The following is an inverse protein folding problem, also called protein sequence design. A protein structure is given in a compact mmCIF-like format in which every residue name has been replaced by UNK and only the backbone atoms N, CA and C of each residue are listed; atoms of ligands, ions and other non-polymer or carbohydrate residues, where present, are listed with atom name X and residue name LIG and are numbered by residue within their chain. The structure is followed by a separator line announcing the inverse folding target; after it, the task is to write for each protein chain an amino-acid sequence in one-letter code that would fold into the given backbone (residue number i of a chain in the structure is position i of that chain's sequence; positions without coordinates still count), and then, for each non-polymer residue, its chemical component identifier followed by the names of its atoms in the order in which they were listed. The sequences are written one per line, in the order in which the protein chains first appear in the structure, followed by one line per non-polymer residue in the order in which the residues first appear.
data_IF_499343189426
#
_entry.id   IF_499343189426
#
_cell.length_a   1.000
_cell.length_b   1.000
_cell.length_c   1.000
_cell.angle_alpha   90.00
_cell.angle_beta   90.00
_cell.angle_gamma   90.00
#
_symmetry.space_group_name_H-M   'P 1'
#
loop_
_entity.id
_entity.type
_entity.pdbx_description
1 polymer ?
#
# COMPACT_ATOMS: atom_id res chain seq x y z
N UNK A 1 13.62 21.84 1.33
CA UNK A 1 14.45 20.87 1.49
C UNK A 1 14.10 20.07 0.26
N UNK A 2 14.53 18.87 -0.20
CA UNK A 2 14.45 18.71 -1.74
C UNK A 2 14.37 16.97 -1.50
N UNK A 3 12.94 16.50 -2.40
CA UNK A 3 13.32 15.28 -2.88
C UNK A 3 14.41 14.15 -3.16
N UNK A 4 14.19 13.42 -2.88
CA UNK A 4 15.44 12.29 -2.93
C UNK A 4 14.91 10.86 -3.54
N UNK A 5 15.80 10.69 -4.55
CA UNK A 5 14.96 9.56 -5.78
C UNK A 5 15.27 8.00 -4.64
N UNK A 6 14.32 7.33 -4.65
CA UNK A 6 13.93 5.78 -4.27
C UNK A 6 13.88 4.74 -5.25
N UNK A 7 14.93 4.07 -5.36
CA UNK A 7 15.05 2.77 -6.16
C UNK A 7 13.85 1.93 -6.05
N UNK A 8 13.33 1.50 -7.18
CA UNK A 8 12.17 0.88 -7.29
C UNK A 8 12.58 -0.63 -8.28
N UNK A 9 12.06 -1.55 -7.41
CA UNK A 9 12.32 -2.70 -7.66
C UNK A 9 11.22 -3.00 -8.88
N UNK A 10 12.04 -3.51 -10.31
CA UNK A 10 11.33 -4.01 -11.36
C UNK A 10 10.88 -5.30 -11.31
N UNK A 11 10.95 -6.47 -10.12
CA UNK A 11 10.57 -7.51 -9.82
C UNK A 11 8.87 -7.27 -9.79
N UNK A 12 8.02 -8.51 -10.26
CA UNK A 12 6.88 -8.25 -10.46
C UNK A 12 5.91 -9.33 -9.20
N UNK A 13 4.99 -8.91 -8.83
CA UNK A 13 4.35 -9.80 -7.82
C UNK A 13 3.13 -9.21 -7.77
N UNK A 14 1.77 -9.18 -8.20
CA UNK A 14 0.50 -8.61 -8.13
C UNK A 14 0.92 -6.97 -8.53
N UNK A 15 -0.19 -6.36 -7.90
CA UNK A 15 0.13 -4.71 -7.95
C UNK A 15 1.20 -4.51 -7.00
N UNK A 16 1.79 -4.97 -5.92
CA UNK A 16 2.45 -4.60 -5.04
C UNK A 16 3.81 -3.93 -4.86
N UNK A 17 4.06 -3.01 -4.59
CA UNK A 17 4.99 -1.82 -5.05
C UNK A 17 6.13 -2.34 -4.02
N UNK A 18 7.73 -2.21 -4.69
CA UNK A 18 8.54 -3.06 -3.75
C UNK A 18 9.48 -1.82 -4.31
N UNK A 19 10.64 -1.41 -3.31
CA UNK A 19 11.53 -0.16 -3.10
C UNK A 19 12.76 -0.85 -2.83
N UNK A 20 13.97 -0.30 -3.34
CA UNK A 20 14.79 -0.37 -2.53
C UNK A 20 15.60 0.71 -1.08
N UNK A 21 15.79 0.03 -0.24
CA UNK A 21 16.08 0.74 1.30
C UNK A 21 17.43 -0.06 1.67
N UNK A 22 17.76 0.93 2.67
CA UNK A 22 19.18 0.12 3.70
C UNK A 22 18.70 0.32 4.97
N UNK A 23 17.97 -1.23 5.16
CA UNK A 23 18.18 -1.78 6.71
C UNK A 23 19.51 -1.43 7.69
N UNK A 24 19.85 -0.66 8.32
CA UNK A 24 21.37 -0.60 8.81
C UNK A 24 22.10 -0.45 7.87
N UNK A 25 23.16 -1.34 7.16
CA UNK A 25 24.19 -0.91 6.51
C UNK A 25 23.37 -2.41 5.44
N UNK A 26 22.96 -2.90 5.45
CA UNK A 26 22.10 -4.16 4.37
C UNK A 26 20.87 -3.56 3.75
N UNK A 27 21.65 -3.69 2.26
CA UNK A 27 20.49 -3.39 1.16
C UNK A 27 19.28 -4.38 1.45
N UNK A 28 18.00 -3.73 1.04
CA UNK A 28 16.76 -4.92 1.28
C UNK A 28 15.55 -4.23 0.16
N UNK A 29 15.16 -5.29 -0.42
CA UNK A 29 13.86 -4.95 -1.18
C UNK A 29 12.73 -4.86 -0.23
N UNK A 30 11.61 -3.87 0.14
CA UNK A 30 10.89 -3.57 0.57
C UNK A 30 9.08 -3.65 0.14
N UNK A 31 8.51 -4.25 0.73
CA UNK A 31 7.35 -3.70 0.06
C UNK A 31 7.01 -2.78 0.82
N UNK A 32 5.96 -1.71 -0.24
CA UNK A 32 5.44 0.16 0.92
C UNK A 32 3.87 -1.12 0.52
N UNK A 33 3.78 -0.59 1.91
CA UNK A 33 2.36 -0.85 2.62
C UNK A 33 1.69 0.47 3.19
N UNK A 34 0.91 1.08 2.53
CA UNK A 34 0.47 2.22 3.24
C UNK A 34 -0.57 1.46 4.29
N UNK A 35 -0.29 0.60 5.38
CA UNK A 35 -1.08 0.29 6.30
C UNK A 35 -0.47 -0.58 7.23
N UNK A 36 -0.48 -0.08 8.48
CA UNK A 36 0.12 -1.46 9.27
C UNK A 36 1.28 -1.02 10.12
N UNK A 37 2.28 -1.90 10.88
CA UNK A 37 3.43 -1.84 10.89
C UNK A 37 4.18 -2.21 10.01
N UNK A 38 6.09 -1.58 10.19
CA UNK A 38 6.88 -2.09 9.18
C UNK A 38 7.68 -3.39 9.50
N UNK A 39 6.99 -4.63 9.58
CA UNK A 39 7.84 -5.71 9.28
C UNK A 39 8.89 -5.70 8.95
N UNK A 40 9.77 -6.60 10.01
CA UNK A 40 10.82 -7.51 9.61
C UNK A 40 11.08 -8.83 10.04
N UNK A 41 11.04 -10.23 9.12
CA UNK A 41 11.57 -11.37 9.22
C UNK A 41 12.68 -11.51 10.41
N UNK A 42 12.49 -12.75 10.55
CA UNK A 42 13.76 -13.15 11.86
C UNK A 42 14.66 -13.09 11.18
N UNK A 43 14.71 -14.09 10.47
CA UNK A 43 16.17 -14.00 9.12
C UNK A 43 16.85 -13.16 8.85
N UNK A 44 15.89 -11.34 8.74
CA UNK A 44 16.83 -10.40 8.25
C UNK A 44 17.44 -10.04 9.50
N UNK A 45 16.50 -9.94 10.26
CA UNK A 45 16.84 -9.10 12.01
C UNK A 45 17.50 -9.87 12.61
N UNK A 46 18.33 -11.13 12.39
CA UNK A 46 19.34 -12.20 12.97
C UNK A 46 20.72 -11.06 11.73
N UNK A 47 20.53 -10.34 10.70
CA UNK A 47 21.76 -10.08 10.05
C UNK A 47 21.56 -8.55 10.49
N UNK A 48 20.55 -7.73 10.97
CA UNK A 48 20.85 -5.93 11.02
C UNK A 48 20.76 -6.15 12.57
N UNK A 49 21.34 -4.69 12.47
CA UNK A 49 21.62 -4.27 14.24
C UNK A 49 19.53 -3.72 14.95
N UNK A 50 19.15 -4.97 15.26
CA UNK A 50 18.18 -4.57 16.16
C UNK A 50 18.03 -4.35 17.81
N UNK A 51 17.42 -3.59 18.33
CA UNK A 51 16.98 -3.88 19.63
C UNK A 51 16.03 -4.04 19.97
N UNK A 52 15.89 -5.46 20.87
CA UNK A 52 14.39 -5.96 21.08
C UNK A 52 13.74 -5.23 22.46
N UNK A 53 12.79 -4.44 22.46
CA UNK A 53 11.89 -3.60 23.67
C UNK A 53 11.14 -5.18 24.60
N UNK A 54 10.46 -6.28 23.46
CA UNK A 54 10.20 -7.24 24.00
C UNK A 54 10.79 -8.66 24.24
N UNK A 55 10.95 -9.04 25.43
CA UNK A 55 11.53 -10.16 25.71
C UNK A 55 11.02 -11.55 25.24
N UNK A 56 9.74 -11.40 25.17
CA UNK A 56 8.90 -12.56 24.63
C UNK A 56 8.31 -12.24 23.59
N UNK A 57 7.80 -13.17 22.79
CA UNK A 57 6.65 -12.46 21.45
C UNK A 57 5.69 -12.09 22.46
N UNK A 58 4.84 -10.99 21.71
CA UNK A 58 3.61 -10.44 22.29
C UNK A 58 2.54 -11.64 21.50
N UNK A 59 2.74 -12.29 20.25
CA UNK A 59 1.89 -12.88 19.81
C UNK A 59 2.68 -14.50 19.27
N UNK A 60 2.73 -15.51 19.67
CA UNK A 60 3.36 -16.77 19.78
C UNK A 60 3.12 -17.30 18.55
N UNK A 61 1.87 -17.28 17.54
CA UNK A 61 1.67 -17.40 16.49
C UNK A 61 2.46 -16.51 15.37
N UNK A 62 2.30 -15.34 15.47
CA UNK A 62 3.01 -14.73 13.88
C UNK A 62 4.45 -14.42 14.77
N UNK A 63 4.70 -14.71 16.01
CA UNK A 63 6.10 -14.62 17.00
C UNK A 63 6.30 -12.89 16.63
N UNK A 64 5.20 -11.83 16.68
CA UNK A 64 5.92 -10.38 17.02
C UNK A 64 6.16 -10.00 18.29
N UNK A 65 7.21 -9.25 17.87
CA UNK A 65 8.13 -8.56 18.59
C UNK A 65 8.43 -7.53 18.47
N UNK A 66 8.30 -5.85 19.00
CA UNK A 66 8.58 -4.83 19.34
C UNK A 66 10.02 -4.91 19.26
N UNK A 67 10.50 -4.18 18.31
CA UNK A 67 11.93 -3.68 18.40
C UNK A 67 12.40 -2.21 17.76
N UNK A 68 13.77 -1.55 17.87
CA UNK A 68 14.25 -0.46 17.09
C UNK A 68 15.22 -1.23 16.06
N UNK A 69 15.36 -0.51 15.21
CA UNK A 69 16.15 -0.79 14.13
C UNK A 69 17.18 0.15 14.54
N UNK A 70 18.25 0.10 14.68
CA UNK A 70 19.00 1.19 14.48
C UNK A 70 18.90 2.23 13.77
N UNK A 71 19.25 2.04 12.76
CA UNK A 71 18.84 2.97 11.49
C UNK A 71 18.29 2.23 10.09
N UNK A 72 17.39 3.55 9.36
CA UNK A 72 16.92 3.00 8.19
C UNK A 72 17.14 4.31 6.90
N UNK A 73 17.95 3.51 5.92
CA UNK A 73 17.77 4.79 4.96
C UNK A 73 16.88 4.41 3.71
N UNK A 74 15.94 5.81 3.16
CA UNK A 74 15.18 5.82 2.23
C UNK A 74 15.27 6.72 1.68
N UNK A 75 16.23 6.36 0.46
CA UNK A 75 16.17 7.02 -0.48
C UNK A 75 17.49 8.09 -0.04
N UNK A 76 17.14 9.27 -0.04
CA UNK A 76 18.43 9.86 0.72
C UNK A 76 18.36 10.40 2.26
N UNK A 77 17.29 9.88 2.66
CA UNK A 77 16.72 10.13 4.25
C UNK A 77 17.26 9.10 4.99
N UNK A 78 18.00 9.16 5.94
CA UNK A 78 18.39 8.53 7.15
C UNK A 78 17.44 8.53 8.44
N UNK A 79 17.01 7.54 8.87
CA UNK A 79 15.63 7.55 10.31
C UNK A 79 16.70 6.65 11.42
N UNK A 80 16.58 7.17 12.70
CA UNK A 80 17.72 6.52 13.69
C UNK A 80 16.77 5.42 14.74
N UNK A 81 16.98 4.83 15.39
CA UNK A 81 15.82 4.33 16.25
C UNK A 81 14.53 4.55 15.55
N UNK A 82 14.83 3.57 14.73
CA UNK A 82 13.30 3.26 14.17
C UNK A 82 12.31 2.00 14.33
N UNK A 83 10.99 2.06 14.60
CA UNK A 83 10.59 1.35 15.57
C UNK A 83 9.80 0.51 14.70
N UNK A 84 10.05 -0.81 14.85
CA UNK A 84 9.25 -1.63 13.69
C UNK A 84 9.20 -3.41 14.97
N UNK A 85 8.57 -4.05 13.81
CA UNK A 85 8.04 -5.09 14.47
C UNK A 85 8.69 -6.56 13.41
N UNK A 86 9.51 -7.55 15.27
CA UNK A 86 10.25 -8.02 14.21
C UNK A 86 9.01 -9.43 14.37
N UNK A 87 9.00 -10.67 13.26
CA UNK A 87 7.97 -11.42 13.27
C UNK A 87 8.67 -12.94 12.43
N UNK A 88 7.87 -14.24 12.63
CA UNK A 88 8.15 -15.27 11.96
C UNK A 88 8.43 -14.95 10.73
N UNK A 89 9.46 -15.71 9.18
CA UNK A 89 9.81 -15.80 7.85
C UNK A 89 7.79 -15.65 7.63
N UNK A 90 7.39 -16.99 7.92
CA UNK A 90 6.21 -16.93 6.95
C UNK A 90 5.38 -16.07 6.74
N UNK A 91 5.42 -14.78 7.82
CA UNK A 91 4.15 -13.87 8.35
C UNK A 91 4.31 -12.68 7.73
N UNK A 92 6.00 -12.62 6.93
CA UNK A 92 6.07 -11.37 6.15
C UNK A 92 6.42 -12.29 4.63
N UNK A 93 6.47 -13.03 4.14
CA UNK A 93 6.36 -13.84 2.77
C UNK A 93 4.74 -14.57 2.46
N UNK A 94 4.34 -13.83 0.95
CA UNK A 94 3.23 -14.17 0.74
C UNK A 94 3.36 -15.48 -0.31
N UNK A 95 4.40 -15.88 -0.49
CA UNK A 95 5.13 -17.10 -1.46
C UNK A 95 4.66 -16.96 -2.74
N UNK A 96 3.79 -17.43 -3.75
CA UNK A 96 3.80 -17.25 -5.43
C UNK A 96 2.55 -16.55 -5.74
N UNK A 97 2.55 -15.84 -6.18
CA UNK A 97 1.48 -15.14 -6.81
C UNK A 97 0.95 -16.18 -8.17
N UNK A 98 -0.22 -15.92 -8.18
CA UNK A 98 -0.95 -16.83 -9.44
C UNK A 98 -0.49 -16.98 -10.68
N UNK A 99 0.29 -15.96 -11.16
CA UNK A 99 1.54 -15.93 -12.08
C UNK A 99 2.70 -16.35 -11.82
N UNK A 100 2.94 -17.64 -10.72
CA UNK A 100 4.35 -17.79 -10.25
C UNK A 100 5.57 -17.48 -9.79
N UNK A 101 5.33 -15.97 -9.67
CA UNK A 101 6.65 -15.26 -9.34
C UNK A 101 6.35 -15.53 -7.91
N UNK A 102 7.63 -15.49 -7.29
CA UNK A 102 7.98 -15.47 -6.09
C UNK A 102 7.79 -13.94 -5.39
N UNK A 103 7.44 -14.02 -3.93
CA UNK A 103 7.33 -12.65 -3.10
C UNK A 103 8.62 -12.25 -3.16
N UNK A 104 9.34 -11.12 -3.70
CA UNK A 104 10.56 -10.67 -3.76
C UNK A 104 10.94 -9.50 -2.35
N UNK A 105 9.94 -9.30 -1.98
CA UNK A 105 10.88 -8.99 -0.11
C UNK A 105 10.99 -9.54 0.44
N UNK A 106 12.55 -8.68 1.25
CA UNK A 106 12.93 -8.79 2.19
C UNK A 106 12.31 -8.40 3.46
N UNK A 107 11.18 -7.84 3.58
CA UNK A 107 10.93 -6.71 4.70
C UNK A 107 8.99 -6.19 4.06
N UNK A 108 8.64 -5.69 5.35
CA UNK A 108 7.27 -5.17 4.66
C UNK A 108 7.54 -3.48 5.43
N UNK A 109 7.52 -2.40 4.26
CA UNK A 109 7.36 -1.01 5.14
C UNK A 109 6.33 -0.69 5.22
N UNK A 110 6.03 -0.71 6.98
CA UNK A 110 4.29 -0.45 7.15
C UNK A 110 4.17 1.63 7.28
N UNK A 111 2.95 1.76 7.87
CA UNK A 111 2.47 2.68 7.54
C UNK A 111 3.05 4.03 8.92
N UNK A 112 3.47 3.36 10.38
CA UNK A 112 3.82 3.43 11.29
C UNK A 112 5.47 4.58 11.23
N UNK A 113 6.42 4.08 9.57
CA UNK A 113 7.16 4.69 9.35
C UNK A 113 6.63 5.58 8.02
N UNK A 114 5.75 4.76 6.60
CA UNK A 114 5.55 5.68 5.75
C UNK A 114 4.78 7.39 6.34
N UNK A 115 3.92 7.03 7.16
CA UNK A 115 3.20 8.40 8.18
C UNK A 115 4.20 9.27 7.93
N UNK A 116 5.11 9.16 8.06
CA UNK A 116 5.99 10.10 8.96
C UNK A 116 7.01 11.24 7.90
N UNK A 117 6.79 10.68 6.53
CA UNK A 117 7.02 11.03 5.25
C UNK A 117 6.66 11.94 4.29
N UNK A 118 7.00 12.42 3.20
CA UNK A 118 6.57 12.97 2.51
C UNK A 118 6.79 12.18 1.05
N UNK A 119 6.01 11.28 0.37
CA UNK A 119 6.34 10.95 -1.01
C UNK A 119 5.04 11.41 -1.89
N UNK A 120 6.48 11.22 -3.23
CA UNK A 120 5.58 11.06 -5.22
C UNK A 120 6.50 10.31 -5.76
N UNK A 121 5.24 10.18 -6.75
CA UNK A 121 5.77 8.38 -7.66
C UNK A 121 4.65 8.88 -9.24
N UNK A 122 5.70 8.37 -9.86
CA UNK A 122 4.84 7.63 -11.06
C UNK A 122 5.80 6.65 -11.38
N UNK A 123 4.72 5.22 -11.03
CA UNK A 123 5.42 3.90 -10.89
C UNK A 123 5.52 3.96 -12.74
N UNK A 124 4.55 3.97 -13.57
CA UNK A 124 4.85 3.85 -15.02
C UNK A 124 5.96 4.48 -15.86
N UNK A 125 6.41 5.40 -15.03
CA UNK A 125 8.03 6.23 -15.43
C UNK A 125 8.78 5.47 -14.58
N UNK A 126 8.62 4.76 -13.57
CA UNK A 126 9.91 4.18 -12.83
C UNK A 126 10.57 5.40 -11.91
N UNK A 127 9.80 6.19 -11.40
CA UNK A 127 10.06 7.18 -10.58
C UNK A 127 9.19 7.20 -9.19
N UNK A 128 10.38 6.98 -8.12
CA UNK A 128 9.50 7.53 -6.44
C UNK A 128 10.36 8.19 -5.97
N UNK A 129 10.56 9.21 -5.26
CA UNK A 129 10.66 10.35 -3.98
C UNK A 129 10.09 10.12 -2.78
N UNK A 130 11.26 10.91 -2.28
CA UNK A 130 11.10 11.18 -0.61
C UNK A 130 11.36 12.39 0.10
N UNK A 131 10.75 13.27 0.88
CA UNK A 131 11.37 14.00 1.77
C UNK A 131 10.72 13.75 2.77
N UNK A 132 11.64 14.46 4.17
CA UNK A 132 10.97 14.88 5.44
C UNK A 132 10.06 15.42 5.11
N UNK A 133 9.29 15.81 6.22
CA UNK A 133 8.18 16.30 6.58
C UNK A 133 8.50 17.60 7.33
N UNK A 134 8.51 18.89 7.17
CA UNK A 134 8.46 20.18 7.82
C UNK A 134 7.18 20.47 8.39
N UNK A 135 5.67 19.76 7.74
CA UNK A 135 4.81 19.51 8.53
C UNK A 135 4.74 19.63 9.94
N UNK A 136 4.65 20.41 10.49
CA UNK A 136 4.68 19.90 12.62
C UNK A 136 3.42 18.75 13.07
N UNK A 137 3.86 17.82 13.67
CA UNK A 137 3.28 16.89 13.84
C UNK A 137 1.87 17.13 14.13
N UNK A 138 0.83 16.45 13.35
CA UNK A 138 -0.83 16.97 13.16
C UNK A 138 -0.74 16.27 14.77
N UNK A 139 -1.92 16.89 15.55
CA UNK A 139 -2.73 16.77 16.50
C UNK A 139 -4.14 15.33 15.93
N UNK A 140 -3.75 15.42 14.62
CA UNK A 140 -5.07 14.08 14.49
C UNK A 140 -5.41 13.11 15.45
N UNK A 141 -6.51 13.15 16.11
CA UNK A 141 -6.72 12.46 17.03
C UNK A 141 -7.78 10.69 16.17
N UNK A 142 -6.89 10.52 14.90
CA UNK A 142 -7.58 9.85 14.10
C UNK A 142 -6.63 8.64 14.42
N UNK A 143 -6.79 7.68 15.10
CA UNK A 143 -6.37 6.49 15.18
C UNK A 143 -5.87 5.30 14.12
N UNK A 144 -5.93 5.57 13.09
CA UNK A 144 -6.56 4.38 12.25
C UNK A 144 -5.03 4.51 11.59
N UNK A 145 -4.41 2.89 11.52
CA UNK A 145 -3.54 3.18 10.87
C UNK A 145 -2.98 2.96 9.09
N UNK A 146 -4.23 4.37 8.29
CA UNK A 146 -3.80 4.07 6.97
C UNK A 146 -4.42 5.78 6.29
N UNK A 147 -4.35 5.63 5.63
CA UNK A 147 -4.45 7.13 5.16
C UNK A 147 -6.40 7.08 4.31
N UNK A 148 -6.79 8.03 4.86
CA UNK A 148 -8.47 8.24 4.43
C UNK A 148 -8.31 9.95 4.13
N UNK A 149 -9.02 9.56 3.01
CA UNK A 149 -9.51 10.82 2.25
C UNK A 149 -10.94 10.94 1.15
N UNK A 150 -11.47 12.12 0.92
CA UNK A 150 -12.82 12.26 -0.02
C UNK A 150 -11.96 11.94 -1.30
N UNK A 151 -13.29 11.30 -2.02
CA UNK A 151 -13.23 11.54 -3.47
C UNK A 151 -14.76 11.65 -4.39
N UNK A 152 -15.16 12.31 -5.28
CA UNK A 152 -16.77 12.24 -5.89
C UNK A 152 -16.87 11.03 -6.80
N UNK A 153 -17.58 10.38 -6.59
CA UNK A 153 -18.40 9.34 -7.61
C UNK A 153 -19.95 9.68 -7.70
N UNK A 154 -20.25 9.49 -8.79
CA UNK A 154 -21.82 9.59 -9.18
C UNK A 154 -22.36 10.77 -8.25
N UNK A 155 -21.82 12.09 -8.55
CA UNK A 155 -21.54 13.48 -8.15
C UNK A 155 -21.94 12.77 -6.13
N UNK A 156 -21.58 12.11 -5.85
CA UNK A 156 -21.62 12.06 -4.41
C UNK A 156 -20.35 12.47 -3.68
N UNK A 157 -19.84 12.49 -2.70
CA UNK A 157 -18.58 12.45 -1.77
C UNK A 157 -19.14 11.01 -1.31
N UNK A 158 -17.58 10.44 -1.18
CA UNK A 158 -17.32 9.42 -0.18
C UNK A 158 -16.15 9.63 0.31
N UNK A 159 -16.07 8.90 1.43
CA UNK A 159 -14.31 8.82 2.12
C UNK A 159 -13.94 7.43 2.02
N UNK A 160 -12.55 6.99 1.57
CA UNK A 160 -11.61 6.52 0.96
C UNK A 160 -10.63 5.97 1.45
N UNK A 161 -10.01 5.56 1.77
CA UNK A 161 -8.82 4.52 2.20
C UNK A 161 -7.93 4.21 1.15
N UNK A 162 -6.45 4.33 1.56
CA UNK A 162 -5.27 3.70 0.50
C UNK A 162 -4.46 2.78 1.58
N UNK A 163 -4.59 1.31 0.83
CA UNK A 163 -4.28 0.31 1.40
C UNK A 163 -3.66 -0.59 0.36
N UNK A 164 -1.91 0.31 0.17
CA UNK A 164 -1.16 -0.87 -1.14
C UNK A 164 -0.86 -2.15 -0.35
N UNK A 165 -1.24 -2.47 0.93
CA UNK A 165 -1.01 -3.46 1.36
C UNK A 165 -1.93 -4.42 0.55
N UNK A 166 -2.74 -4.31 -0.39
CA UNK A 166 -3.82 -4.66 -1.00
C UNK A 166 -3.79 -4.76 -2.61
N UNK A 167 -3.41 -5.90 -3.14
CA UNK A 167 -3.01 -5.40 -4.56
C UNK A 167 -3.85 -4.98 -5.64
N UNK A 168 -5.20 -5.17 -5.04
CA UNK A 168 -6.32 -4.60 -5.69
C UNK A 168 -7.33 -3.42 -4.98
N UNK A 169 -7.72 -2.32 -5.48
CA UNK A 169 -9.21 -1.38 -4.89
C UNK A 169 -10.14 -2.22 -4.74
N UNK A 170 -11.22 -2.29 -3.30
CA UNK A 170 -11.96 -2.96 -2.73
C UNK A 170 -13.48 -2.14 -2.71
N UNK A 171 -14.10 -2.16 -2.72
CA UNK A 171 -15.44 -1.15 -2.97
C UNK A 171 -16.90 -2.27 -2.48
N UNK A 172 -17.31 -1.46 -1.67
CA UNK A 172 -18.98 -1.79 -1.22
C UNK A 172 -19.65 -2.53 -2.72
N UNK A 173 -20.42 -3.19 -2.09
CA UNK A 173 -21.67 -3.71 -3.60
C UNK A 173 -22.43 -2.38 -4.19
N UNK A 174 -22.80 -1.73 -3.16
CA UNK A 174 -23.32 -0.37 -3.30
C UNK A 174 -23.03 0.32 -4.16
N UNK A 175 -21.35 0.56 -4.28
CA UNK A 175 -20.39 1.76 -5.29
C UNK A 175 -20.80 0.51 -6.34
N UNK A 176 -20.52 -0.48 -6.71
CA UNK A 176 -20.15 -1.59 -7.23
C UNK A 176 -21.33 -1.39 -8.08
N UNK A 177 -22.61 -1.41 -8.15
CA UNK A 177 -23.91 -1.09 -8.49
C UNK A 177 -23.77 -0.33 -9.42
N UNK A 178 -23.14 0.93 -9.64
CA UNK A 178 -23.01 2.36 -9.59
C UNK A 178 -22.31 2.98 -10.55
N UNK A 179 -21.13 1.48 -10.98
CA UNK A 179 -19.90 1.46 -12.08
C UNK A 179 -20.58 0.87 -13.05
N UNK A 180 -20.11 2.20 -14.08
CA UNK A 180 -20.74 1.60 -15.63
C UNK A 180 -19.40 0.31 -15.92
N UNK A 181 -20.40 -0.56 -16.47
CA UNK A 181 -19.22 -1.90 -17.50
C UNK A 181 -19.42 -1.21 -18.98
N UNK A 182 -17.93 -1.14 -19.12
CA UNK A 182 -17.20 -0.55 -19.89
C UNK A 182 -16.81 -1.66 -21.45
N UNK A 183 -16.97 -3.28 -21.11
CA UNK A 183 -16.26 -3.81 -21.79
C UNK A 183 -17.40 -5.09 -22.06
N UNK A 184 -18.62 -4.92 -22.48
CA UNK A 184 -19.69 -6.20 -22.98
C UNK A 184 -19.12 -7.48 -23.86
N UNK A 185 -18.21 -7.44 -24.68
CA UNK A 185 -17.31 -8.11 -25.32
C UNK A 185 -16.81 -9.71 -24.29
N UNK A 186 -16.55 -9.02 -23.23
CA UNK A 186 -15.88 -9.61 -22.14
C UNK A 186 -16.05 -10.53 -21.66
N UNK A 187 -17.86 -9.90 -20.83
CA UNK A 187 -18.85 -11.01 -20.68
C UNK A 187 -19.33 -12.32 -21.38
N UNK A 188 -19.37 -11.93 -22.11
CA UNK A 188 -19.35 -13.16 -23.64
C UNK A 188 -18.49 -14.45 -23.49
N UNK A 189 -17.48 -13.66 -23.44
CA UNK A 189 -16.21 -14.57 -23.65
C UNK A 189 -15.95 -15.81 -22.57
N UNK A 190 -15.95 -14.80 -21.04
CA UNK A 190 -16.14 -15.65 -19.60
C UNK A 190 -17.56 -16.51 -19.53
N UNK A 191 -18.29 -15.96 -20.11
CA UNK A 191 -19.49 -16.89 -20.13
C UNK A 191 -19.30 -18.06 -20.80
N UNK A 192 -18.46 -17.70 -22.08
CA UNK A 192 -18.36 -19.05 -22.98
C UNK A 192 -17.08 -20.44 -22.22
N UNK A 193 -16.29 -19.87 -21.52
CA UNK A 193 -15.15 -20.40 -21.25
C UNK A 193 -15.23 -21.16 -19.68
N UNK A 194 -16.66 -20.87 -19.00
CA UNK A 194 -16.51 -21.18 -17.77
C UNK A 194 -15.63 -21.23 -16.89
N UNK A 195 -14.83 -19.96 -16.63
CA UNK A 195 -14.28 -19.40 -16.06
C UNK A 195 -14.81 -19.04 -14.65
N UNK A 196 -14.89 -19.51 -13.34
CA UNK A 196 -15.31 -19.40 -12.17
C UNK A 196 -15.53 -17.73 -11.62
N UNK A 197 -16.60 -16.90 -11.99
CA UNK A 197 -16.00 -15.37 -11.20
C UNK A 197 -16.00 -15.13 -10.14
N UNK A 198 -14.44 -15.22 -9.58
CA UNK A 198 -14.14 -15.39 -7.84
C UNK A 198 -13.38 -13.78 -7.82
N UNK A 199 -14.63 -13.16 -8.09
CA UNK A 199 -14.72 -11.84 -6.90
C UNK A 199 -13.84 -10.64 -7.37
N UNK A 200 -13.39 -10.76 -8.76
CA UNK A 200 -12.44 -9.74 -9.70
C UNK A 200 -13.57 -8.69 -10.96
N UNK A 201 -13.82 -7.70 -10.64
CA UNK A 201 -14.81 -7.65 -11.92
C UNK A 201 -13.63 -6.71 -12.74
N UNK A 202 -13.24 -7.40 -13.69
CA UNK A 202 -12.37 -6.88 -14.85
C UNK A 202 -13.14 -6.55 -15.65
N UNK A 203 -14.41 -6.35 -15.77
CA UNK A 203 -15.51 -5.66 -17.30
C UNK A 203 -15.40 -4.12 -16.77
N UNK A 204 -15.30 -3.32 -15.52
CA UNK A 204 -15.82 -2.01 -14.85
C UNK A 204 -14.83 -1.78 -14.71
N UNK A 205 -14.24 -0.24 -15.01
CA UNK A 205 -13.72 0.51 -14.80
C UNK A 205 -14.10 1.44 -13.88
N UNK A 206 -13.48 1.49 -12.86
CA UNK A 206 -13.93 2.28 -11.87
C UNK A 206 -13.38 3.82 -11.80
N UNK A 207 -14.29 4.77 -12.33
CA UNK A 207 -13.64 6.40 -12.63
C UNK A 207 -14.86 6.97 -11.55
N UNK A 208 -13.80 7.77 -10.39
CA UNK A 208 -13.86 8.95 -10.10
C UNK A 208 -12.94 10.04 -9.66
N UNK A 209 -13.43 11.49 -9.13
CA UNK A 209 -12.74 12.36 -8.95
C UNK A 209 -12.18 12.71 -7.42
N UNK A 210 -10.87 12.99 -7.75
CA UNK A 210 -9.95 13.90 -6.67
C UNK A 210 -9.52 14.53 -6.98
N UNK A 211 -10.09 15.98 -6.19
CA UNK A 211 -10.09 17.49 -6.52
C UNK A 211 -10.62 17.58 -7.97
N UNK A 212 -10.01 18.24 -8.78
CA UNK A 212 -10.39 18.66 -10.52
C UNK A 212 -9.58 17.10 -10.68
N UNK A 213 -9.38 16.85 -10.67
CA UNK A 213 -8.72 15.45 -11.35
C UNK A 213 -9.81 14.19 -11.23
N UNK A 214 -9.88 13.64 -12.41
CA UNK A 214 -11.11 11.96 -13.09
C UNK A 214 -10.11 11.37 -13.34
N UNK A 215 -9.89 9.82 -12.38
CA UNK A 215 -8.76 9.34 -12.48
C UNK A 215 -9.41 7.85 -12.24
N UNK A 216 -9.03 6.79 -13.18
CA UNK A 216 -10.39 5.64 -13.34
C UNK A 216 -8.61 4.29 -12.60
N UNK A 217 -9.19 3.65 -12.26
CA UNK A 217 -8.83 2.51 -11.88
C UNK A 217 -8.95 1.68 -12.66
N UNK A 218 -8.35 0.19 -13.48
CA UNK A 218 -8.41 -0.49 -14.11
C UNK A 218 -9.59 -1.92 -13.83
N UNK A 219 -9.47 -2.05 -12.69
CA UNK A 219 -10.43 -3.35 -12.11
C UNK A 219 -11.01 -2.89 -10.26
N UNK A 220 -11.74 -3.74 -10.15
CA UNK A 220 -12.11 -3.31 -8.63
C UNK A 220 -12.67 -4.78 -7.65
N UNK A 221 -12.18 -5.02 -6.94
CA UNK A 221 -13.03 -6.12 -6.36
C UNK A 221 -14.13 -5.71 -5.07
N UNK A 222 -15.33 -6.39 -5.09
CA UNK A 222 -16.61 -6.26 -4.59
C UNK A 222 -15.98 -6.85 -3.14
N UNK A 223 -16.37 -5.97 -2.19
CA UNK A 223 -16.27 -6.43 -1.24
C UNK A 223 -17.58 -6.34 0.09
N UNK A 224 -18.31 -7.05 0.46
CA UNK A 224 -19.70 -6.99 1.33
C UNK A 224 -18.93 -6.56 2.58
N UNK A 225 -18.03 -6.56 3.14
CA UNK A 225 -17.49 -6.59 4.13
C UNK A 225 -17.44 -4.93 4.58
N UNK A 226 -17.49 -4.10 3.39
CA UNK A 226 -17.54 -2.23 3.07
C UNK A 226 -18.84 -1.90 3.13
N UNK A 227 -19.96 -2.99 2.93
CA UNK A 227 -21.23 -2.26 2.66
C UNK A 227 -21.96 -1.60 4.04
N UNK A 228 -22.52 -0.21 3.96
CA UNK A 228 -22.89 0.82 5.45
C UNK A 228 -22.20 1.11 6.22
N UNK A 229 -20.45 0.32 6.02
CA UNK A 229 -19.28 1.41 6.44
C UNK A 229 -19.21 2.82 6.02
N UNK A 230 -18.29 3.53 7.38
CA UNK A 230 -18.28 4.93 6.73
C UNK A 230 -16.97 4.80 5.69
N UNK A 231 -16.33 4.08 5.21
CA UNK A 231 -15.12 3.93 4.40
C UNK A 231 -15.65 2.76 3.52
N UNK A 232 -16.21 2.82 2.15
CA UNK A 232 -17.01 2.45 1.55
C UNK A 232 -16.31 1.78 0.44
N UNK A 233 -14.91 2.41 0.66
CA UNK A 233 -13.76 2.30 -1.31
C UNK A 233 -12.05 2.35 -0.49
N UNK A 234 -11.63 1.10 -0.70
CA UNK A 234 -10.35 0.88 0.11
C UNK A 234 -9.30 0.65 -1.09
N UNK A 235 -8.42 1.69 -1.69
CA UNK A 235 -8.10 1.87 -2.64
C UNK A 235 -6.49 0.49 -2.89
N UNK A 236 -6.27 -0.20 -3.59
CA UNK A 236 -5.21 -0.99 -3.23
C UNK A 236 -3.62 0.05 -4.36
N UNK A 237 -2.81 -0.83 -4.29
CA UNK A 237 -1.90 -0.82 -4.98
C UNK A 237 -1.93 -0.25 -6.47
N UNK A 238 -2.96 -0.95 -7.51
CA UNK A 238 -3.37 -0.54 -8.22
C UNK A 238 -3.85 1.09 -8.61
N UNK A 239 -4.06 1.53 -7.78
CA UNK A 239 -4.65 3.45 -7.49
C UNK A 239 -3.18 4.12 -8.07
N UNK A 240 -2.25 3.48 -6.96
CA UNK A 240 -0.43 4.10 -7.37
C UNK A 240 0.31 3.35 -8.49
N UNK A 241 -0.08 2.53 -9.28
CA UNK A 241 0.25 1.96 -10.00
C UNK A 241 0.00 2.74 -11.64
N UNK A 242 -1.42 3.31 -11.73
CA UNK A 242 -1.92 3.42 -12.41
C UNK A 242 -2.26 5.17 -12.79
N UNK A 243 -1.61 6.06 -11.72
CA UNK A 243 -1.78 7.46 -11.38
C UNK A 243 -0.57 8.00 -11.32
N UNK A 244 -0.01 8.84 -11.52
CA UNK A 244 1.07 10.14 -10.85
C UNK A 244 0.44 10.38 -9.32
N UNK A 245 1.49 10.10 -7.89
CA UNK A 245 1.12 10.62 -7.07
C UNK A 245 2.01 11.47 -6.04
N UNK A 246 1.28 11.88 -5.09
CA UNK A 246 1.52 12.47 -4.06
C UNK A 246 1.53 12.50 -2.61
N UNK A 247 1.47 11.65 -1.33
CA UNK A 247 1.48 11.31 -0.18
C UNK A 247 1.75 12.42 0.70
N UNK A 248 0.72 13.75 1.38
CA UNK A 248 1.32 14.02 2.16
C UNK A 248 0.90 13.90 3.56
N UNK A 249 1.21 12.54 4.30
CA UNK A 249 0.92 12.38 5.35
C UNK A 249 0.50 13.05 6.50
N UNK A 250 1.43 14.11 6.80
CA UNK A 250 1.67 14.76 8.17
C UNK A 250 -0.02 15.64 8.13
N UNK A 251 -0.98 15.70 6.80
CA UNK A 251 -1.51 16.67 6.12
C UNK A 251 -3.06 15.32 6.30
N UNK A 252 -2.80 14.21 6.31
CA UNK A 252 -3.56 13.32 5.74
C UNK A 252 -3.94 13.22 4.47
N UNK A 253 -3.49 13.65 3.34
CA UNK A 253 -3.56 14.24 2.19
C UNK A 253 -3.00 13.56 1.29
N UNK A 254 -3.69 13.34 -0.18
CA UNK A 254 -3.52 12.59 -1.38
C UNK A 254 -3.48 13.45 -2.19
N UNK A 255 -2.61 13.01 -3.37
CA UNK A 255 -2.82 14.04 -4.21
C UNK A 255 -2.71 13.10 -5.62
N UNK A 256 -4.06 12.75 -7.04
CA UNK A 256 -3.29 11.66 -7.95
C UNK A 256 -3.78 12.28 -9.22
N UNK A 257 -2.73 12.58 -10.15
CA UNK A 257 -3.36 12.85 -11.33
C UNK A 257 -2.82 11.08 -12.34
N UNK A 258 -3.57 11.91 -13.78
CA UNK A 258 -3.37 10.58 -14.48
C UNK A 258 -2.09 10.76 -15.66
#
# INVERSE_FOLDING_TARGET
MEFSPIPISDQKFLNFIFIGILAGKKPVTAMFATKGNTLIPQSLAEEIEIDYIDKEPIDERTGFRRAKLSSMTIGGLKLIDVPVVVCKDEIADLGKDPSGNQFPADMILGWNIISQLVFRGDLRKGRMEVQSSDLKKQSSKTRENFLVFKLIFNKRTYKAALDSSLPFTRISENIGKGIKVENKDIEQTIKMLEIDEEEINYESKFSFKIDDNEITVPSTKIDPALNDEEIQIIFGADLLRSTSWALYNPMGYVRVNK
#
